data_IF_469850673305
#
_entry.id   IF_469850673305
#
_cell.length_a   1.000
_cell.length_b   1.000
_cell.length_c   1.000
_cell.angle_alpha   90.00
_cell.angle_beta   90.00
_cell.angle_gamma   90.00
#
_symmetry.space_group_name_H-M   'P 1'
#
loop_
_entity.id
_entity.type
_entity.pdbx_description
1 polymer ?
#
# COMPACT_ATOMS: atom_id res chain seq x y z
N UNK A 1 -5.47 14.60 2.03
CA UNK A 1 -4.98 13.31 1.31
C UNK A 1 -4.86 12.93 2.94
N UNK A 2 -5.27 11.45 2.66
CA UNK A 2 -5.57 10.74 3.55
C UNK A 2 -5.84 9.05 3.21
N UNK A 3 -5.30 8.63 3.41
CA UNK A 3 -6.10 7.21 3.22
C UNK A 3 -7.38 6.53 4.22
N UNK A 4 -8.00 6.50 3.25
CA UNK A 4 -9.69 6.20 3.77
C UNK A 4 -9.80 4.09 3.29
N UNK A 5 -8.94 3.83 2.58
CA UNK A 5 -9.23 2.50 2.17
C UNK A 5 -8.20 1.60 1.60
N UNK A 6 -8.42 0.50 0.87
CA UNK A 6 -7.28 -0.14 0.51
C UNK A 6 -8.22 -0.89 -0.31
N UNK A 7 -7.99 -0.91 -2.08
CA UNK A 7 -8.26 -1.94 -3.20
C UNK A 7 -7.19 -2.95 -3.72
N UNK A 8 -8.23 -4.53 -4.16
CA UNK A 8 -7.14 -4.52 -5.66
C UNK A 8 -6.28 -4.17 -6.57
N UNK A 9 -5.08 -4.40 -7.25
CA UNK A 9 -4.54 -3.79 -8.35
C UNK A 9 -5.52 -3.82 -9.42
N UNK A 10 -6.31 -4.26 -10.00
CA UNK A 10 -7.14 -4.33 -10.81
C UNK A 10 -8.80 -3.86 -10.71
N UNK A 11 -8.90 -2.96 -9.47
CA UNK A 11 -10.72 -2.41 -9.30
C UNK A 11 -10.59 -1.69 -10.86
N UNK A 12 -11.86 -2.14 -10.86
CA UNK A 12 -12.04 -1.11 -12.40
C UNK A 12 -12.93 0.24 -11.87
N UNK A 13 -13.12 0.48 -11.15
CA UNK A 13 -13.45 1.86 -10.13
C UNK A 13 -12.50 3.19 -10.52
N UNK A 14 -11.09 2.64 -10.70
CA UNK A 14 -10.31 3.51 -10.92
C UNK A 14 -9.33 3.89 -12.45
N UNK A 15 -8.76 4.71 -12.41
CA UNK A 15 -7.87 4.68 -13.89
C UNK A 15 -6.84 4.08 -13.80
N UNK A 16 -6.42 3.24 -14.84
CA UNK A 16 -5.32 2.17 -14.95
C UNK A 16 -4.01 2.87 -15.68
N UNK A 17 -4.03 4.14 -15.17
CA UNK A 17 -2.97 4.92 -15.73
C UNK A 17 -1.92 5.28 -14.26
N UNK A 18 -1.01 4.28 -13.83
CA UNK A 18 -0.25 4.85 -12.65
C UNK A 18 1.43 4.86 -13.16
N UNK A 19 1.62 5.54 -14.12
CA UNK A 19 3.11 5.95 -14.53
C UNK A 19 3.32 7.33 -14.39
N UNK A 20 2.14 8.09 -14.16
CA UNK A 20 2.51 9.63 -13.89
C UNK A 20 0.89 9.92 -13.19
N UNK A 21 1.52 10.34 -11.49
CA UNK A 21 0.72 10.59 -10.37
C UNK A 21 1.30 12.03 -10.33
N UNK A 22 0.71 13.27 -10.44
CA UNK A 22 0.83 14.58 -10.22
C UNK A 22 1.52 14.82 -8.74
N UNK A 23 0.68 14.48 -7.99
CA UNK A 23 1.03 14.03 -6.45
C UNK A 23 1.55 13.27 -5.64
N UNK A 24 2.53 12.56 -6.02
CA UNK A 24 3.04 11.13 -6.15
C UNK A 24 3.69 11.38 -4.67
N UNK A 25 4.67 12.09 -4.33
CA UNK A 25 5.13 12.90 -2.90
C UNK A 25 4.38 12.72 -1.82
N UNK A 26 3.19 13.54 -2.30
CA UNK A 26 2.03 13.55 -1.06
C UNK A 26 1.27 12.25 -0.86
N UNK A 27 0.81 11.63 -2.00
CA UNK A 27 0.49 10.22 -1.96
C UNK A 27 1.25 9.51 -1.30
N UNK A 28 2.35 9.73 -1.76
CA UNK A 28 3.31 8.72 -1.04
C UNK A 28 3.68 8.70 0.47
N UNK A 29 3.68 9.94 0.83
CA UNK A 29 4.09 10.64 2.43
C UNK A 29 2.69 10.02 3.27
N UNK A 30 1.34 10.21 2.64
CA UNK A 30 0.16 9.94 3.33
C UNK A 30 0.23 8.17 3.59
N UNK A 31 0.72 7.72 2.50
CA UNK A 31 0.84 6.34 2.75
C UNK A 31 1.71 5.43 3.20
N UNK A 32 2.93 6.05 3.74
CA UNK A 32 3.79 5.84 4.74
C UNK A 32 2.95 5.95 6.51
N UNK A 33 2.63 7.39 6.49
CA UNK A 33 2.33 7.55 7.82
C UNK A 33 0.85 6.71 8.25
N UNK A 34 -0.16 6.30 6.64
CA UNK A 34 -0.80 5.05 7.18
C UNK A 34 0.08 4.14 7.67
N UNK A 35 0.59 3.13 7.10
CA UNK A 35 1.36 2.26 7.10
C UNK A 35 2.16 2.15 8.60
N UNK A 36 2.44 3.01 9.17
CA UNK A 36 3.10 2.82 10.53
C UNK A 36 1.87 2.93 11.58
N UNK A 37 1.11 4.34 11.35
CA UNK A 37 -0.31 4.18 12.18
C UNK A 37 -0.74 2.44 12.13
N UNK A 38 -1.02 1.45 11.31
CA UNK A 38 -1.70 0.43 11.49
C UNK A 38 -0.86 -0.30 11.74
N UNK A 39 0.42 -0.14 11.96
CA UNK A 39 1.68 -1.39 11.68
C UNK A 39 1.35 -2.31 10.76
N UNK A 40 1.37 -1.88 9.46
CA UNK A 40 0.82 -2.39 8.38
C UNK A 40 1.96 -3.13 7.34
N UNK A 41 2.52 -4.30 7.22
CA UNK A 41 3.92 -5.21 6.63
C UNK A 41 3.45 -5.91 5.49
N UNK A 42 3.39 -5.69 4.21
CA UNK A 42 3.44 -6.61 3.33
C UNK A 42 4.00 -6.25 2.08
N UNK A 43 4.73 -6.94 1.12
CA UNK A 43 5.07 -7.01 0.41
C UNK A 43 4.91 -6.06 -0.80
N UNK A 44 5.55 -5.74 -1.80
CA UNK A 44 5.40 -5.52 -3.12
C UNK A 44 4.86 -6.17 -4.08
N UNK A 45 5.05 -7.62 -4.04
CA UNK A 45 4.16 -8.66 -4.98
C UNK A 45 2.87 -8.62 -3.97
N UNK A 46 2.60 -8.25 -2.46
CA UNK A 46 1.13 -8.06 -2.57
C UNK A 46 0.90 -6.65 -3.01
N UNK A 47 1.49 -5.68 -2.67
CA UNK A 47 0.55 -4.28 -3.81
C UNK A 47 0.06 -4.72 -4.80
N UNK A 48 0.61 -5.37 -5.82
CA UNK A 48 0.09 -6.02 -7.05
C UNK A 48 -0.64 -7.04 -6.99
N UNK A 49 -0.77 -8.18 -6.27
CA UNK A 49 -1.40 -9.22 -6.63
C UNK A 49 -2.38 -9.20 -5.06
N UNK A 50 -2.28 -8.72 -4.54
CA UNK A 50 -3.17 -8.49 -3.34
C UNK A 50 -4.31 -8.08 -3.03
N UNK A 51 -5.36 -8.74 -2.74
CA UNK A 51 -7.03 -8.20 -2.44
C UNK A 51 -7.20 -6.59 -2.05
N UNK A 52 -6.57 -6.26 -0.73
CA UNK A 52 -6.12 -4.97 -0.43
C UNK A 52 -4.92 -4.53 -0.57
N UNK A 53 -4.11 -4.41 -1.28
CA UNK A 53 -2.86 -3.71 -1.45
C UNK A 53 -2.35 -2.35 -2.05
N UNK A 54 -3.70 -1.46 -2.58
CA UNK A 54 -3.48 -0.57 -3.06
C UNK A 54 -4.45 0.42 -2.13
N UNK A 55 -3.32 1.17 -1.89
CA UNK A 55 -4.08 2.61 -1.10
C UNK A 55 -5.39 3.14 -1.61
N UNK A 56 -6.28 4.11 -1.33
CA UNK A 56 -7.30 4.90 -1.72
C UNK A 56 -7.58 5.84 -1.40
N UNK A 57 -7.44 7.30 -1.74
CA UNK A 57 -7.09 8.38 -1.02
C UNK A 57 -8.80 8.97 -1.18
N UNK A 58 -8.93 9.95 -0.05
CA UNK A 58 -9.88 11.07 0.28
C UNK A 58 -10.00 11.94 -1.04
N UNK A 59 -9.63 11.97 -1.88
CA UNK A 59 -10.04 12.28 -3.64
C UNK A 59 -10.43 11.99 -4.57
N UNK A 60 -10.31 10.79 -4.19
CA UNK A 60 -10.86 9.08 -5.11
C UNK A 60 -9.64 8.69 -5.72
N UNK A 61 -8.45 9.21 -6.20
CA UNK A 61 -7.35 8.69 -6.64
C UNK A 61 -6.90 7.49 -5.41
N UNK A 62 -6.50 6.55 -6.59
CA UNK A 62 -5.53 5.24 -5.85
C UNK A 62 -3.71 5.43 -6.07
N UNK A 63 -3.50 5.02 -5.24
CA UNK A 63 -1.80 4.91 -5.09
C UNK A 63 -0.80 2.99 -6.02
N UNK A 64 -1.35 3.14 -6.75
CA UNK A 64 -0.12 2.29 -7.75
C UNK A 64 1.02 2.50 -7.98
N UNK A 65 1.96 1.43 -7.64
CA UNK A 65 3.12 1.57 -8.10
C UNK A 65 3.94 0.38 -8.31
N UNK A 66 4.91 0.00 -8.68
CA UNK A 66 6.11 -0.89 -8.73
C UNK A 66 5.94 -1.50 -7.55
N UNK A 67 6.11 -2.44 -7.98
CA UNK A 67 6.28 -3.89 -6.36
C UNK A 67 7.72 -3.36 -6.29
N UNK A 68 8.83 -2.63 -6.81
CA UNK A 68 9.95 -2.14 -6.15
C UNK A 68 9.99 -0.41 -5.53
N UNK A 69 9.14 -0.11 -6.38
CA UNK A 69 8.67 1.30 -5.63
C UNK A 69 7.91 0.86 -4.58
N UNK A 70 6.76 -0.01 -4.11
CA UNK A 70 6.16 -0.07 -2.88
C UNK A 70 7.31 -0.42 -1.85
N UNK A 71 8.62 -1.25 -2.26
CA UNK A 71 9.50 -1.81 -1.90
C UNK A 71 10.45 -0.55 -0.85
N UNK A 72 10.87 0.15 -1.49
CA UNK A 72 11.79 1.65 -1.33
C UNK A 72 10.35 2.36 -0.06
N UNK A 73 9.20 2.53 -0.59
CA UNK A 73 7.96 2.84 0.67
C UNK A 73 8.17 2.16 1.78
N UNK A 74 8.05 0.81 1.85
CA UNK A 74 7.93 0.05 3.13
C UNK A 74 9.69 0.09 3.49
N UNK A 75 10.52 0.34 3.40
CA UNK A 75 11.75 0.95 3.72
C UNK A 75 12.08 2.06 4.25
N UNK A 76 11.27 3.27 3.43
CA UNK A 76 11.33 4.20 4.51
C UNK A 76 10.10 4.24 5.70
N UNK A 77 9.12 3.58 5.33
CA UNK A 77 8.04 3.57 6.50
C UNK A 77 9.16 2.83 7.81
N UNK A 78 9.79 1.65 7.55
CA UNK A 78 9.99 1.17 8.67
C UNK A 78 12.05 1.02 8.40
N UNK A 79 12.37 2.14 8.44
CA UNK A 79 13.90 2.41 8.33
C UNK A 79 14.78 1.53 9.58
N UNK A 80 13.98 0.91 10.66
CA UNK A 80 14.30 0.44 11.74
C UNK A 80 14.99 -0.86 11.68
N UNK A 81 13.85 -1.91 10.67
CA UNK A 81 13.74 -2.89 10.45
C UNK A 81 15.02 -3.98 10.26
N UNK A 82 15.52 -2.97 9.21
CA UNK A 82 16.52 -3.48 7.95
C UNK A 82 17.74 -2.30 7.86
N UNK A 83 18.11 -1.74 8.64
CA UNK A 83 18.97 -0.84 9.19
C UNK A 83 19.55 0.17 7.57
N UNK A 84 18.37 0.64 7.10
CA UNK A 84 18.25 2.06 5.81
C UNK A 84 19.56 1.00 4.67
N UNK A 85 19.92 -0.37 4.69
CA UNK A 85 20.56 -0.68 3.30
C UNK A 85 19.99 -0.58 2.10
N UNK A 86 21.30 -0.33 1.28
CA UNK A 86 20.83 -0.15 -0.22
C UNK A 86 19.56 -1.86 -1.05
N UNK A 87 19.94 -2.76 0.30
CA UNK A 87 18.83 -3.84 0.10
C UNK A 87 17.63 -4.06 0.56
N UNK A 88 17.76 -3.01 1.57
CA UNK A 88 15.98 -2.59 2.44
C UNK A 88 14.52 -3.01 1.37
N UNK A 89 14.61 -2.15 0.54
CA UNK A 89 13.68 -1.83 -0.68
C UNK A 89 13.70 -3.23 -1.32
N UNK A 90 15.25 -3.99 -1.48
CA UNK A 90 14.54 -5.30 -2.03
C UNK A 90 13.91 -6.41 -1.61
N UNK A 91 14.53 -6.50 -0.08
CA UNK A 91 13.44 -7.25 0.99
C UNK A 91 11.98 -6.88 0.77
N UNK A 92 11.75 -5.57 0.93
CA UNK A 92 10.60 -5.38 0.67
C UNK A 92 9.68 -5.48 -0.06
N UNK A 93 10.30 -5.63 -1.33
CA UNK A 93 9.67 -5.48 -2.97
C UNK A 93 9.34 -7.34 -3.28
N UNK A 94 10.35 -8.14 -2.92
CA UNK A 94 9.96 -9.56 -3.12
C UNK A 94 9.75 -10.48 -1.79
N UNK A 95 10.36 -10.18 -1.03
CA UNK A 95 10.09 -11.24 0.17
C UNK A 95 9.58 -10.36 1.46
N UNK A 96 8.43 -10.05 1.81
CA UNK A 96 7.70 -10.37 3.08
C UNK A 96 8.68 -11.06 3.64
N UNK A 97 8.98 -10.60 5.12
CA UNK A 97 9.98 -11.59 5.69
C UNK A 97 9.15 -12.85 6.15
N UNK A 98 9.26 -13.99 5.52
CA UNK A 98 8.57 -15.21 6.11
C UNK A 98 7.15 -15.14 5.75
N UNK A 99 6.21 -15.96 4.61
CA UNK A 99 5.32 -16.95 4.64
C UNK A 99 3.77 -15.70 4.97
N UNK A 100 2.33 -15.75 4.06
CA UNK A 100 1.77 -14.92 4.44
C UNK A 100 0.84 -14.53 6.18
N UNK A 101 1.40 -15.49 6.81
CA UNK A 101 1.40 -15.98 8.15
C UNK A 101 1.68 -14.30 9.22
N UNK A 102 2.84 -13.77 8.46
CA UNK A 102 3.32 -12.55 9.24
C UNK A 102 3.12 -11.41 8.66
N UNK A 103 2.37 -11.67 7.26
CA UNK A 103 1.81 -9.83 6.75
C UNK A 103 1.23 -9.39 7.73
N UNK A 104 0.90 -7.87 7.86
CA UNK A 104 -0.23 -7.57 8.66
C UNK A 104 -0.66 -6.41 7.53
N UNK A 105 -1.94 -6.84 7.20
CA UNK A 105 -2.35 -6.18 5.85
C UNK A 105 -3.47 -5.56 6.51
N UNK A 106 -3.98 -4.52 5.85
CA UNK A 106 -5.04 -3.63 5.59
C UNK A 106 -6.59 -4.19 6.03
N UNK A 107 -7.41 -4.01 6.39
CA UNK A 107 -8.44 -4.71 6.35
C UNK A 107 -9.59 -3.36 7.03
N UNK A 108 -10.78 -4.05 6.90
CA UNK A 108 -12.24 -3.31 6.46
C UNK A 108 -12.44 -2.69 7.87
N UNK A 109 -12.31 -3.15 9.32
CA UNK A 109 -12.46 -2.62 10.27
C UNK A 109 -11.55 -1.26 10.68
N UNK A 110 -10.57 -1.15 10.14
CA UNK A 110 -9.41 -0.41 10.13
C UNK A 110 -9.95 1.10 9.66
N UNK A 111 -11.31 1.05 9.02
CA UNK A 111 -11.71 2.11 8.33
C UNK A 111 -13.20 1.97 8.72
N UNK A 112 -13.92 2.26 9.72
CA UNK A 112 -15.11 1.85 10.19
C UNK A 112 -16.18 2.99 9.65
N UNK A 113 -15.74 4.47 9.32
CA UNK A 113 -16.26 4.83 8.88
C UNK A 113 -16.34 5.61 7.51
N UNK A 114 -15.49 4.63 6.75
CA UNK A 114 -15.76 4.68 5.02
C UNK A 114 -16.22 3.30 4.74
N UNK A 115 -17.70 3.76 3.90
CA UNK A 115 -18.51 2.68 3.31
C UNK A 115 -17.56 2.23 1.94
N UNK A 116 -16.37 2.48 1.63
CA UNK A 116 -15.88 2.68 0.45
C UNK A 116 -15.10 0.84 -0.06
N UNK A 117 -16.13 0.27 1.24
CA UNK A 117 -15.95 -1.29 0.93
C UNK A 117 -17.08 -2.21 0.64
N UNK A 118 -18.78 -1.78 0.65
CA UNK A 118 -19.74 -2.06 0.60
C UNK A 118 -19.47 -2.41 -0.98
N UNK A 119 -18.94 -1.76 -1.86
CA UNK A 119 -19.14 -1.84 -3.63
C UNK A 119 -18.09 -3.02 -4.18
N UNK A 120 -17.64 -3.82 -3.35
CA UNK A 120 -16.90 -4.93 -4.02
C UNK A 120 -17.41 -6.04 -4.50
N UNK A 121 -18.90 -6.32 -3.96
CA UNK A 121 -19.71 -7.60 -3.75
C UNK A 121 -21.46 -6.66 -4.99
N UNK A 122 -20.91 -6.91 -6.00
CA UNK A 122 -22.12 -7.00 -7.31
C UNK A 122 -21.30 -7.63 -8.42
#
# INVERSE_FOLDING_TARGET
MKVIGWTGWDDPRYREDYLSDPLFDEHRNAVIDELRKHNYHFSGIYHQGGELGVPVFDDGDWFKVSYRTWGQIMADAYPEEMGQTKSAYIVWSWCSPCEPKDMIIPRREDYPEYDFWEQLIQ
#
